data_IF_155897603942
#
_entry.id   IF_155897603942
#
_cell.length_a   1.000
_cell.length_b   1.000
_cell.length_c   1.000
_cell.angle_alpha   90.00
_cell.angle_beta   90.00
_cell.angle_gamma   90.00
#
_symmetry.space_group_name_H-M   'P 1'
#
loop_
_entity.id
_entity.type
_entity.pdbx_description
1 polymer ?
#
# COMPACT_ATOMS: atom_id res chain seq x y z
N UNK A 1 -16.76 -5.58 9.07
CA UNK A 1 -15.59 -4.99 9.27
C UNK A 1 -15.30 -3.94 8.34
N UNK A 2 -15.12 -2.61 8.67
CA UNK A 2 -15.22 -1.67 7.79
C UNK A 2 -13.34 -1.79 6.94
N UNK A 3 -13.25 -2.04 5.60
CA UNK A 3 -12.24 -2.24 5.52
C UNK A 3 -11.61 -0.57 5.37
N UNK A 4 -10.39 -0.63 6.25
CA UNK A 4 -9.80 0.72 6.55
C UNK A 4 -8.62 0.50 5.79
N UNK A 5 -8.46 1.29 5.01
CA UNK A 5 -7.15 2.00 3.77
C UNK A 5 -6.18 2.95 4.65
N UNK A 6 -5.05 2.99 4.08
CA UNK A 6 -4.11 3.81 3.68
C UNK A 6 -3.64 4.13 2.89
N UNK A 7 -3.36 5.82 2.97
CA UNK A 7 -2.69 6.57 1.65
C UNK A 7 -1.40 5.57 1.10
N UNK A 8 -0.88 6.19 0.30
CA UNK A 8 0.96 6.05 -0.12
C UNK A 8 1.63 6.78 0.76
N UNK A 9 1.48 7.61 1.42
CA UNK A 9 2.23 8.02 2.42
C UNK A 9 2.22 7.22 3.70
N UNK A 10 1.09 7.07 4.46
CA UNK A 10 0.42 6.07 5.76
C UNK A 10 1.32 5.15 4.96
N UNK A 11 1.50 4.33 4.39
CA UNK A 11 2.02 3.04 3.66
C UNK A 11 3.19 3.21 3.79
N UNK A 12 3.93 4.08 3.78
CA UNK A 12 5.49 4.45 3.18
C UNK A 12 5.65 4.42 4.81
N UNK A 13 5.41 5.09 5.52
CA UNK A 13 5.55 5.53 7.08
C UNK A 13 5.52 3.86 7.69
N UNK A 14 4.55 3.26 7.88
CA UNK A 14 3.90 2.18 7.84
C UNK A 14 5.14 1.14 7.77
N UNK A 15 5.78 1.07 6.46
CA UNK A 15 6.85 0.24 6.24
C UNK A 15 8.06 0.12 6.25
N UNK A 16 8.22 1.15 6.82
CA UNK A 16 9.45 2.01 7.29
C UNK A 16 10.49 2.41 5.67
N UNK A 17 9.40 2.79 4.76
CA UNK A 17 9.78 3.04 3.16
C UNK A 17 9.60 4.50 2.75
N UNK A 18 10.31 4.66 1.73
CA UNK A 18 10.39 6.13 0.66
C UNK A 18 8.84 5.75 0.22
N UNK A 19 7.96 7.12 -0.20
CA UNK A 19 6.95 6.61 -0.77
C UNK A 19 7.25 6.74 -2.46
N UNK A 20 8.20 7.11 -3.14
CA UNK A 20 8.46 6.45 -4.08
C UNK A 20 8.44 4.88 -4.35
N UNK A 21 9.45 4.00 -3.30
CA UNK A 21 9.07 2.61 -3.08
C UNK A 21 7.54 2.23 -3.18
N UNK A 22 6.47 3.19 -2.42
CA UNK A 22 5.72 2.75 -2.38
C UNK A 22 4.77 2.61 -4.02
N UNK A 23 5.12 3.38 -4.76
CA UNK A 23 4.38 4.00 -6.22
C UNK A 23 5.30 2.73 -6.84
N UNK A 24 6.05 2.69 -6.81
CA UNK A 24 6.92 2.00 -8.34
C UNK A 24 7.21 0.04 -7.68
N UNK A 25 7.66 0.01 -6.55
CA UNK A 25 8.21 -1.34 -6.15
C UNK A 25 7.23 -2.11 -5.18
N UNK A 26 6.26 -1.52 -4.69
CA UNK A 26 5.28 -2.32 -4.10
C UNK A 26 4.25 -3.38 -4.36
N UNK A 27 3.72 -2.65 -5.56
CA UNK A 27 3.07 -3.70 -6.64
C UNK A 27 4.07 -4.55 -7.25
N UNK A 28 4.91 -3.93 -7.74
CA UNK A 28 5.91 -5.35 -8.09
C UNK A 28 6.11 -6.54 -7.55
N UNK A 29 6.47 -6.62 -5.96
CA UNK A 29 6.77 -7.28 -4.79
C UNK A 29 4.94 -7.74 -4.56
N UNK A 30 3.94 -7.51 -5.23
CA UNK A 30 2.35 -7.92 -5.03
C UNK A 30 1.52 -7.30 -3.88
N UNK A 31 2.09 -5.90 -3.71
CA UNK A 31 1.42 -5.31 -2.57
C UNK A 31 0.75 -4.45 -3.39
N UNK A 32 -0.92 -5.42 -3.71
CA UNK A 32 -2.19 -4.40 -4.52
C UNK A 32 -2.69 -2.98 -4.13
N UNK A 33 -2.23 -1.64 -4.75
CA UNK A 33 -2.69 -0.54 -4.89
C UNK A 33 -4.49 -0.92 -4.97
N UNK A 34 -5.49 0.07 -4.54
CA UNK A 34 -6.82 0.37 -4.74
C UNK A 34 -6.22 2.28 -5.59
N UNK A 35 -7.24 2.36 -6.71
CA UNK A 35 -7.49 3.85 -7.18
C UNK A 35 -8.58 4.11 -6.08
N UNK A 36 -8.29 5.25 -5.70
CA UNK A 36 -9.45 6.42 -4.90
C UNK A 36 -9.41 7.47 -5.66
N UNK A 37 -10.75 7.61 -6.28
CA UNK A 37 -11.27 9.46 -6.67
C UNK A 37 -11.09 8.72 -8.44
N UNK A 38 -11.66 9.59 -9.02
CA UNK A 38 -11.68 9.96 -10.77
C UNK A 38 -10.94 10.87 -11.66
N UNK A 39 -10.36 10.47 -12.78
CA UNK A 39 -9.09 11.03 -13.61
C UNK A 39 -7.74 11.27 -12.73
N UNK A 40 -6.99 12.30 -13.25
CA UNK A 40 -5.55 12.91 -12.70
C UNK A 40 -5.51 12.73 -11.39
N UNK A 41 -6.27 12.73 -10.28
CA UNK A 41 -6.39 12.90 -9.12
C UNK A 41 -6.40 11.71 -8.16
N UNK A 42 -6.51 10.88 -8.89
CA UNK A 42 -6.83 9.77 -8.17
C UNK A 42 -5.89 9.07 -7.35
N UNK A 43 -6.10 8.91 -5.96
CA UNK A 43 -5.01 8.78 -5.07
C UNK A 43 -5.23 7.09 -4.67
N UNK A 44 -3.86 6.74 -5.29
CA UNK A 44 -3.49 5.46 -4.63
C UNK A 44 -3.55 5.24 -3.01
N UNK A 45 -4.33 4.15 -2.48
CA UNK A 45 -4.56 3.83 -0.99
C UNK A 45 -4.46 2.00 -1.30
N UNK A 46 -3.97 1.46 0.33
CA UNK A 46 -4.11 0.29 0.29
C UNK A 46 -4.49 -0.22 1.42
N UNK A 47 -5.12 -1.44 1.27
CA UNK A 47 -5.87 -1.52 2.18
C UNK A 47 -5.24 -1.98 3.29
N UNK A 48 -5.67 -2.30 4.93
CA UNK A 48 -4.45 -2.01 5.87
C UNK A 48 -4.11 -3.81 6.29
N UNK A 49 -5.22 -4.12 6.16
CA UNK A 49 -5.60 -6.04 6.03
C UNK A 49 -3.98 -6.71 5.40
N UNK A 50 -4.18 -6.02 3.96
CA UNK A 50 -3.34 -6.72 3.14
C UNK A 50 -2.26 -6.18 2.87
N UNK A 51 -2.11 -4.66 3.52
CA UNK A 51 -0.49 -4.60 4.10
C UNK A 51 0.04 -5.46 5.15
N UNK A 52 -0.79 -5.36 5.91
CA UNK A 52 -0.35 -6.14 6.87
C UNK A 52 0.24 -8.09 6.70
N UNK A 53 -0.77 -8.61 6.04
CA UNK A 53 -0.95 -9.56 5.79
C UNK A 53 0.87 -10.16 4.58
N UNK A 54 1.06 -8.89 3.80
CA UNK A 54 2.57 -8.52 2.63
C UNK A 54 3.21 -8.65 3.81
N UNK A 55 3.24 -7.94 4.79
CA UNK A 55 4.53 -7.56 6.18
C UNK A 55 4.89 -8.79 6.59
N UNK A 56 3.89 -9.54 6.98
CA UNK A 56 3.99 -11.07 7.54
C UNK A 56 4.45 -11.88 6.77
N UNK A 57 4.30 -12.20 5.14
CA UNK A 57 5.30 -12.70 4.33
C UNK A 57 6.26 -12.62 4.13
N UNK A 58 6.38 -10.91 3.77
CA UNK A 58 8.00 -10.50 3.69
C UNK A 58 9.16 -11.03 4.66
N UNK A 59 8.38 -11.34 6.04
CA UNK A 59 9.24 -11.79 7.15
C UNK A 59 9.52 -12.86 7.47
N UNK A 60 8.75 -13.62 6.71
CA UNK A 60 9.08 -15.22 6.44
C UNK A 60 9.68 -15.63 5.23
N UNK A 61 10.11 -15.41 4.15
CA UNK A 61 10.83 -15.11 2.89
C UNK A 61 12.31 -14.72 3.28
#
# INVERSE_FOLDING_TARGET
MSAQFMTAQQTAEYLNMSITWVYRDAPKLGLTPYKFGTGNSAKLQFRIKEVQAWTEQQKRS
#
